data_IF_322431451943
#
_entry.id   IF_322431451943
#
_cell.length_a   1.000
_cell.length_b   1.000
_cell.length_c   1.000
_cell.angle_alpha   90.00
_cell.angle_beta   90.00
_cell.angle_gamma   90.00
#
_symmetry.space_group_name_H-M   'P 1'
#
loop_
_entity.id
_entity.type
_entity.pdbx_description
1 polymer ?
#
# COMPACT_ATOMS: atom_id res chain seq x y z
N UNK A 1 16.56 -68.63 -35.60
CA UNK A 1 17.61 -67.85 -36.12
C UNK A 1 16.66 -66.11 -35.99
N UNK A 2 15.97 -66.06 -35.79
CA UNK A 2 15.22 -64.72 -35.15
C UNK A 2 15.85 -64.47 -33.87
N UNK A 3 15.94 -65.59 -32.86
CA UNK A 3 15.64 -65.18 -31.38
C UNK A 3 17.80 -64.41 -31.32
N UNK A 4 18.60 -65.10 -31.99
CA UNK A 4 19.60 -64.71 -32.12
C UNK A 4 20.01 -63.36 -32.62
N UNK A 5 19.20 -63.62 -33.70
CA UNK A 5 19.47 -61.91 -34.14
C UNK A 5 19.28 -60.79 -33.24
N UNK A 6 18.29 -61.10 -32.45
CA UNK A 6 17.48 -60.05 -31.34
C UNK A 6 18.58 -60.36 -30.56
N UNK A 7 19.02 -61.13 -29.82
CA UNK A 7 20.29 -61.38 -28.76
C UNK A 7 21.34 -60.18 -29.64
N UNK A 8 21.71 -60.48 -30.86
CA UNK A 8 23.11 -59.49 -31.09
C UNK A 8 22.87 -58.21 -30.94
N UNK A 9 21.15 -57.88 -31.56
CA UNK A 9 21.00 -56.32 -31.41
C UNK A 9 20.77 -55.71 -30.02
N UNK A 10 20.54 -56.66 -29.13
CA UNK A 10 20.64 -56.53 -27.56
C UNK A 10 22.35 -56.24 -26.95
N UNK A 11 22.94 -57.11 -27.30
CA UNK A 11 24.49 -57.03 -27.08
C UNK A 11 24.88 -56.02 -27.67
N UNK A 12 24.89 -55.66 -28.68
CA UNK A 12 25.41 -54.05 -29.55
C UNK A 12 24.29 -52.41 -28.63
N UNK A 13 23.14 -52.97 -28.21
CA UNK A 13 23.07 -51.64 -27.31
C UNK A 13 23.09 -51.89 -25.95
N UNK A 14 23.57 -52.88 -25.44
CA UNK A 14 24.16 -53.19 -24.46
C UNK A 14 26.04 -52.24 -24.49
N UNK A 15 26.68 -53.39 -25.34
CA UNK A 15 27.94 -52.43 -25.59
C UNK A 15 28.07 -50.65 -25.90
N UNK A 16 27.21 -50.27 -26.99
CA UNK A 16 26.38 -48.49 -27.20
C UNK A 16 26.68 -48.25 -25.49
N UNK A 17 25.42 -48.54 -24.65
CA UNK A 17 25.31 -48.03 -23.33
C UNK A 17 26.27 -47.94 -22.84
N UNK A 18 26.88 -48.81 -22.36
CA UNK A 18 28.29 -49.07 -21.65
C UNK A 18 29.09 -48.06 -21.97
N UNK A 19 29.86 -47.86 -23.29
CA UNK A 19 30.41 -46.87 -23.57
C UNK A 19 30.14 -45.24 -23.91
N UNK A 20 28.90 -45.60 -23.66
CA UNK A 20 28.56 -43.59 -23.84
C UNK A 20 27.22 -43.64 -23.06
N UNK A 21 26.38 -44.55 -22.68
CA UNK A 21 25.24 -44.19 -21.98
C UNK A 21 25.67 -43.37 -20.57
N UNK A 22 26.71 -43.85 -19.59
CA UNK A 22 27.46 -43.33 -18.49
C UNK A 22 27.95 -41.62 -18.76
N UNK A 23 28.56 -41.80 -19.58
CA UNK A 23 28.56 -40.08 -20.13
C UNK A 23 27.71 -39.35 -20.47
N UNK A 24 26.67 -39.58 -20.85
CA UNK A 24 25.38 -39.15 -20.98
C UNK A 24 24.49 -38.83 -20.07
N UNK A 25 24.03 -39.70 -19.02
CA UNK A 25 23.49 -39.34 -17.82
C UNK A 25 24.17 -38.70 -17.17
N UNK A 26 25.74 -39.00 -16.96
CA UNK A 26 26.30 -38.17 -16.19
C UNK A 26 26.21 -36.47 -16.97
N UNK A 27 26.37 -35.88 -18.26
CA UNK A 27 25.92 -34.55 -18.36
C UNK A 27 24.70 -34.21 -18.33
N UNK A 28 23.57 -35.31 -18.50
CA UNK A 28 22.20 -35.32 -18.21
C UNK A 28 22.20 -34.51 -16.31
N UNK A 29 22.42 -35.14 -15.79
CA UNK A 29 22.93 -35.15 -14.33
C UNK A 29 23.09 -33.70 -14.03
N UNK A 30 24.49 -33.16 -14.48
CA UNK A 30 24.86 -32.29 -14.10
C UNK A 30 23.86 -30.94 -14.81
N UNK A 31 23.31 -31.20 -15.65
CA UNK A 31 22.51 -29.88 -16.63
C UNK A 31 21.04 -30.00 -15.94
N UNK A 32 20.90 -30.88 -15.29
CA UNK A 32 19.95 -30.88 -14.07
C UNK A 32 19.96 -30.22 -12.72
N UNK A 33 21.14 -30.20 -12.49
CA UNK A 33 21.75 -29.80 -11.13
C UNK A 33 22.19 -28.22 -11.57
N UNK A 34 22.87 -27.94 -12.47
CA UNK A 34 22.76 -26.48 -13.20
C UNK A 34 21.35 -25.80 -12.43
N UNK A 35 20.13 -26.51 -13.37
CA UNK A 35 18.84 -26.01 -13.81
C UNK A 35 18.20 -25.89 -12.00
N UNK A 36 18.40 -26.49 -11.59
CA UNK A 36 17.38 -26.66 -10.45
C UNK A 36 18.66 -25.36 -9.50
N UNK A 37 19.84 -25.10 -9.39
CA UNK A 37 20.72 -24.02 -8.69
C UNK A 37 19.89 -22.75 -9.32
N UNK A 38 19.94 -22.79 -10.62
CA UNK A 38 19.00 -21.49 -11.48
C UNK A 38 17.78 -21.09 -10.55
N UNK A 39 16.89 -22.38 -10.82
CA UNK A 39 15.68 -21.76 -10.31
C UNK A 39 15.60 -21.86 -8.79
N UNK A 40 16.75 -22.33 -7.41
CA UNK A 40 16.63 -22.04 -6.67
C UNK A 40 17.18 -20.36 -6.46
N UNK A 41 18.25 -20.07 -6.79
CA UNK A 41 18.53 -18.66 -7.08
C UNK A 41 17.60 -17.43 -7.44
N UNK A 42 16.53 -17.98 -8.79
CA UNK A 42 15.66 -16.78 -9.25
C UNK A 42 14.41 -17.25 -7.80
N UNK A 43 13.73 -18.17 -7.11
CA UNK A 43 13.33 -18.26 -5.83
C UNK A 43 13.36 -17.78 -4.84
N UNK A 44 14.58 -17.55 -4.15
CA UNK A 44 15.40 -16.68 -3.40
C UNK A 44 14.91 -15.15 -3.79
N UNK A 45 15.32 -14.89 -5.06
CA UNK A 45 15.13 -13.59 -5.67
C UNK A 45 13.89 -13.20 -5.63
N UNK A 46 12.48 -13.81 -5.72
CA UNK A 46 11.69 -13.63 -6.24
C UNK A 46 11.18 -13.69 -4.80
N UNK A 47 11.47 -14.56 -3.88
CA UNK A 47 11.07 -14.30 -2.06
C UNK A 47 11.52 -12.59 -1.44
N UNK A 48 12.30 -12.39 -1.89
CA UNK A 48 13.14 -11.30 -1.49
C UNK A 48 12.51 -10.00 -1.67
N UNK A 49 12.14 -9.70 -3.60
CA UNK A 49 11.43 -9.20 -3.75
C UNK A 49 9.76 -8.83 -3.59
N UNK A 50 9.62 -10.15 -2.84
CA UNK A 50 7.81 -10.29 -2.15
C UNK A 50 7.94 -9.52 -0.59
N UNK A 51 9.16 -9.91 -0.15
CA UNK A 51 8.84 -9.34 1.33
C UNK A 51 9.30 -7.93 0.99
N UNK A 52 10.24 -7.29 0.60
CA UNK A 52 10.34 -6.08 0.12
C UNK A 52 9.05 -5.39 -0.25
N UNK A 53 8.25 -5.65 -1.29
CA UNK A 53 6.98 -5.45 -1.67
C UNK A 53 6.49 -5.15 -0.18
N UNK A 54 6.16 -6.20 -0.01
CA UNK A 54 5.11 -6.38 1.67
C UNK A 54 5.29 -5.10 2.54
N UNK A 55 7.14 -5.09 2.97
CA UNK A 55 7.58 -4.09 3.78
C UNK A 55 6.88 -2.54 3.03
N UNK A 56 6.96 -2.65 2.26
CA UNK A 56 7.10 -1.28 1.40
C UNK A 56 5.11 -0.51 1.71
N UNK A 57 4.92 -2.10 1.43
CA UNK A 57 3.14 -1.63 1.23
C UNK A 57 2.59 -1.28 2.76
N UNK A 58 3.00 -1.72 3.95
CA UNK A 58 2.89 -2.08 4.87
C UNK A 58 3.32 0.02 5.74
N UNK A 59 4.30 -0.07 5.04
CA UNK A 59 5.11 1.62 5.16
C UNK A 59 4.00 2.69 4.89
N UNK A 60 3.62 2.20 3.41
CA UNK A 60 2.71 3.01 2.99
C UNK A 60 1.52 3.13 3.29
N UNK A 61 0.70 2.48 3.64
CA UNK A 61 -0.36 1.72 4.52
C UNK A 61 -0.48 2.75 6.09
N UNK A 62 0.59 2.18 6.85
CA UNK A 62 0.72 3.32 7.72
C UNK A 62 0.58 4.86 7.65
N UNK A 63 1.35 5.24 7.08
CA UNK A 63 1.87 6.86 6.62
C UNK A 63 0.44 7.13 6.26
N UNK A 64 -0.09 6.90 5.13
CA UNK A 64 -1.78 7.38 4.44
C UNK A 64 -2.36 7.12 5.88
N UNK A 65 -2.24 6.07 6.42
CA UNK A 65 -3.38 6.19 8.09
C UNK A 65 -3.04 7.21 9.20
N UNK A 66 -1.74 7.46 9.32
CA UNK A 66 -1.42 8.29 10.12
C UNK A 66 -1.85 10.05 9.57
N UNK A 67 -1.65 10.31 8.21
CA UNK A 67 -2.01 11.67 7.16
C UNK A 67 -3.65 11.48 7.47
N UNK A 68 -4.21 10.69 7.03
CA UNK A 68 -5.86 10.20 7.40
C UNK A 68 -6.09 11.13 8.93
N UNK A 69 -5.56 10.09 9.84
CA UNK A 69 -6.15 10.76 11.40
C UNK A 69 -5.64 12.23 11.77
N UNK A 70 -4.74 12.62 11.25
CA UNK A 70 -4.47 13.80 11.26
C UNK A 70 -5.17 14.92 10.40
N UNK A 71 -5.46 15.01 9.43
CA UNK A 71 -6.58 15.17 8.31
C UNK A 71 -7.83 15.42 9.47
N UNK A 72 -8.56 13.82 9.55
CA UNK A 72 -9.80 13.76 10.46
C UNK A 72 -10.02 15.15 12.02
N UNK A 73 -8.38 14.53 12.78
CA UNK A 73 -8.48 15.56 13.79
C UNK A 73 -8.84 16.96 13.74
N UNK A 74 -7.72 17.73 12.47
CA UNK A 74 -8.11 18.96 12.02
C UNK A 74 -9.07 19.34 11.16
N UNK A 75 -9.83 18.63 10.54
CA UNK A 75 -11.32 18.50 10.18
C UNK A 75 -12.31 18.93 11.58
N UNK A 76 -12.20 18.16 12.41
CA UNK A 76 -12.98 17.99 13.76
C UNK A 76 -12.53 19.88 14.46
N UNK A 77 -11.47 19.75 14.66
CA UNK A 77 -10.91 21.00 15.12
C UNK A 77 -11.61 22.27 14.36
N UNK A 78 -11.75 22.46 12.99
CA UNK A 78 -11.90 23.29 12.42
C UNK A 78 -13.29 23.65 12.28
N UNK A 79 -14.51 22.39 12.48
CA UNK A 79 -15.58 22.60 12.68
C UNK A 79 -16.26 23.15 13.80
N UNK A 80 -15.06 22.80 14.88
CA UNK A 80 -15.07 23.32 16.21
C UNK A 80 -14.93 24.93 16.64
N UNK A 81 -14.10 25.63 15.38
CA UNK A 81 -13.38 26.76 15.77
C UNK A 81 -14.76 27.41 14.64
N UNK A 82 -15.23 26.98 13.26
CA UNK A 82 -15.91 27.47 12.96
C UNK A 82 -17.68 28.14 13.54
N UNK A 83 -17.84 26.62 14.51
CA UNK A 83 -19.11 26.84 15.63
C UNK A 83 -19.24 27.69 16.39
N UNK A 84 -17.93 28.08 17.36
CA UNK A 84 -17.57 28.85 17.98
C UNK A 84 -17.10 30.23 17.18
N UNK A 85 -16.81 30.39 16.24
CA UNK A 85 -16.82 31.54 15.12
C UNK A 85 -18.09 32.33 15.39
N UNK A 86 -19.35 31.34 14.63
CA UNK A 86 -20.14 32.52 14.34
C UNK A 86 -21.36 32.54 15.46
N UNK A 87 -21.09 31.59 16.74
CA UNK A 87 -21.97 31.63 18.01
C UNK A 87 -21.18 33.15 18.59
N UNK A 88 -19.78 33.13 18.19
CA UNK A 88 -19.76 34.39 18.63
C UNK A 88 -19.97 35.95 17.98
N UNK A 89 -19.93 35.48 16.62
CA UNK A 89 -20.69 36.40 15.81
C UNK A 89 -22.01 36.66 15.38
N UNK A 90 -23.09 36.20 15.93
CA UNK A 90 -24.26 36.08 17.01
C UNK A 90 -24.63 36.85 18.00
N UNK A 91 -23.97 36.81 18.74
CA UNK A 91 -23.64 37.60 19.97
C UNK A 91 -23.22 38.76 19.68
N UNK A 92 -21.96 39.46 19.41
CA UNK A 92 -22.00 40.66 18.41
C UNK A 92 -23.00 41.14 17.82
N UNK A 93 -23.53 40.54 17.00
CA UNK A 93 -24.24 41.22 16.50
C UNK A 93 -25.55 41.76 17.47
N UNK A 94 -26.28 40.92 18.23
CA UNK A 94 -27.30 40.87 19.19
C UNK A 94 -26.51 42.24 20.06
N UNK A 95 -25.41 41.82 20.27
CA UNK A 95 -24.90 43.33 20.92
C UNK A 95 -24.95 44.92 20.67
N UNK A 96 -25.03 44.53 18.99
CA UNK A 96 -24.81 45.72 18.55
C UNK A 96 -26.32 46.03 18.20
N UNK A 97 -26.91 45.30 18.36
CA UNK A 97 -28.44 45.50 17.42
C UNK A 97 -29.10 46.39 19.62
N UNK A 98 -28.50 45.68 20.42
CA UNK A 98 -28.97 46.37 21.68
C UNK A 98 -28.46 47.75 21.76
N UNK A 99 -27.23 48.38 21.47
CA UNK A 99 -26.68 49.55 21.97
C UNK A 99 -27.77 50.28 20.25
N UNK A 100 -27.69 49.97 19.43
CA UNK A 100 -28.16 50.95 18.23
C UNK A 100 -29.66 51.05 19.08
N UNK A 101 -30.59 50.12 19.43
CA UNK A 101 -31.91 50.42 20.06
C UNK A 101 -31.65 51.34 21.17
N UNK A 102 -30.42 51.54 22.16
CA UNK A 102 -30.59 52.00 22.99
C UNK A 102 -30.05 53.58 22.84
N UNK A 103 -29.10 53.81 21.97
CA UNK A 103 -28.81 55.09 21.12
C UNK A 103 -30.11 55.76 20.47
N UNK A 104 -30.85 54.96 19.84
CA UNK A 104 -31.90 55.44 19.29
C UNK A 104 -32.95 56.07 20.18
N UNK A 105 -32.87 55.27 21.58
CA UNK A 105 -34.31 55.83 22.31
C UNK A 105 -33.89 57.17 23.26
N UNK A 106 -32.34 56.92 23.64
CA UNK A 106 -31.89 58.11 24.05
C UNK A 106 -31.56 59.19 23.11
N UNK A 107 -31.57 59.22 21.64
CA UNK A 107 -32.19 60.04 20.72
C UNK A 107 -33.35 61.06 21.42
N UNK A 108 -34.12 60.16 20.98
CA UNK A 108 -35.32 60.17 21.01
C UNK A 108 -35.94 61.04 22.35
N UNK A 109 -35.52 60.57 23.33
CA UNK A 109 -35.62 61.31 24.74
C UNK A 109 -34.88 62.57 24.64
N UNK A 110 -34.13 62.98 23.91
CA UNK A 110 -33.31 64.26 23.96
C UNK A 110 -33.96 64.92 23.27
N UNK A 111 -34.68 64.72 21.56
CA UNK A 111 -35.42 65.56 21.17
C UNK A 111 -36.53 65.75 21.85
N UNK A 112 -37.19 64.90 22.48
CA UNK A 112 -38.37 65.07 23.51
C UNK A 112 -38.40 66.71 24.32
N UNK A 113 -37.31 66.38 24.89
CA UNK A 113 -36.75 67.46 25.82
C UNK A 113 -36.34 68.39 25.44
N UNK A 114 -35.87 68.81 24.33
CA UNK A 114 -35.69 70.04 23.26
C UNK A 114 -37.40 70.91 22.90
N UNK A 115 -38.05 70.18 22.82
CA UNK A 115 -39.47 70.71 22.89
C UNK A 115 -39.77 70.67 23.97
#
# INVERSE_FOLDING_TARGET
>A
MAQLEHQAVRIENLELMSQHGCNAWKVYNEHLVHMIEQAQKELQKLRKNIQDLNWQRKNMQLTAGAKLREMESTWVSLVSKNYEIERTIVQLENEISQIKQQHGEANKENIQQEF
#
